data_IF_127744919505
#
_entry.id   IF_127744919505
#
_cell.length_a   1.000
_cell.length_b   1.000
_cell.length_c   1.000
_cell.angle_alpha   90.00
_cell.angle_beta   90.00
_cell.angle_gamma   90.00
#
_symmetry.space_group_name_H-M   'P 1'
#
loop_
_entity.id
_entity.type
_entity.pdbx_description
1 polymer ?
#
# COMPACT_ATOMS: atom_id res chain seq x y z
N UNK A 1 -1.49 -8.26 -4.75
CA UNK A 1 -0.48 -8.03 -5.08
C UNK A 1 0.62 -7.88 -4.35
N UNK A 2 0.41 -7.54 -2.31
CA UNK A 2 1.82 -7.47 -1.57
C UNK A 2 1.28 -8.67 -1.22
N UNK A 3 0.38 -9.56 -0.76
CA UNK A 3 0.37 -11.25 -0.46
C UNK A 3 1.16 -11.91 -1.70
N UNK A 4 0.82 -11.71 -2.97
CA UNK A 4 1.11 -12.87 -3.82
C UNK A 4 3.46 -12.14 -3.90
N UNK A 5 3.57 -10.98 -3.52
CA UNK A 5 4.52 -10.73 -3.64
C UNK A 5 5.35 -11.77 -2.38
N UNK A 6 4.78 -11.26 -1.39
CA UNK A 6 5.10 -12.64 -0.30
C UNK A 6 5.54 -13.52 -0.89
N UNK A 7 4.45 -14.58 -1.02
CA UNK A 7 4.37 -15.63 -2.09
C UNK A 7 5.43 -16.03 -2.67
N UNK A 8 5.68 -15.72 -3.77
CA UNK A 8 6.69 -15.98 -4.54
C UNK A 8 7.79 -14.70 -4.79
N UNK A 9 8.31 -14.45 -3.86
CA UNK A 9 9.69 -13.37 -3.89
C UNK A 9 9.45 -12.48 -4.56
N UNK A 10 9.08 -11.79 -5.50
CA UNK A 10 8.90 -10.65 -6.46
C UNK A 10 8.05 -9.23 -5.95
N UNK A 11 8.52 -8.47 -6.66
CA UNK A 11 8.41 -7.23 -5.98
C UNK A 11 7.71 -6.21 -6.88
N UNK A 12 5.97 -6.63 -7.37
CA UNK A 12 5.29 -5.84 -8.19
C UNK A 12 4.74 -4.74 -7.05
N UNK A 13 4.92 -3.65 -8.54
CA UNK A 13 4.38 -2.21 -7.84
C UNK A 13 2.98 -2.53 -8.52
N UNK A 14 1.92 -1.47 -7.89
CA UNK A 14 0.59 -1.11 -8.29
C UNK A 14 0.15 0.14 -7.90
N UNK A 15 -0.39 0.49 -8.89
CA UNK A 15 -1.27 2.08 -8.68
C UNK A 15 -3.12 1.98 -8.55
N UNK A 16 -3.57 2.43 -7.62
CA UNK A 16 -4.63 2.62 -7.79
C UNK A 16 -5.34 4.04 -7.89
N UNK A 17 -6.34 4.30 -8.81
CA UNK A 17 -7.00 5.38 -8.56
C UNK A 17 -8.45 5.57 -8.18
N UNK A 18 -8.57 6.11 -7.27
CA UNK A 18 -10.33 6.29 -6.47
C UNK A 18 -10.71 7.66 -7.16
N UNK A 19 -12.15 7.86 -7.11
CA UNK A 19 -12.86 9.26 -7.61
C UNK A 19 -13.12 9.32 -5.79
N UNK A 20 -12.74 11.02 -5.96
CA UNK A 20 -13.49 11.18 -4.27
C UNK A 20 -14.96 10.63 -4.04
N UNK A 21 -15.35 9.87 -4.24
CA UNK A 21 -16.79 9.55 -3.87
C UNK A 21 -17.26 8.99 -2.31
N UNK A 22 -18.09 9.89 -1.71
CA UNK A 22 -18.55 10.11 -0.77
C UNK A 22 -19.14 8.74 0.15
N UNK A 23 -18.62 8.26 1.18
CA UNK A 23 -19.73 7.21 2.10
C UNK A 23 -21.13 7.29 2.30
N UNK A 24 -21.98 5.94 2.18
CA UNK A 24 -23.56 6.38 2.05
C UNK A 24 -23.21 6.16 3.50
N UNK A 25 -24.15 7.87 4.10
CA UNK A 25 -24.35 8.15 5.81
C UNK A 25 -25.09 6.44 6.39
N UNK A 26 -25.44 5.85 5.83
CA UNK A 26 -25.77 4.42 6.31
C UNK A 26 -25.32 3.61 6.47
N UNK A 27 -24.07 3.59 5.64
CA UNK A 27 -23.12 2.04 5.29
C UNK A 27 -22.09 2.05 6.53
N UNK A 28 -21.89 0.61 6.77
CA UNK A 28 -20.65 0.39 8.16
C UNK A 28 -19.64 1.37 7.72
N UNK A 29 -19.71 1.28 6.60
CA UNK A 29 -18.28 2.34 6.45
C UNK A 29 -18.12 3.87 7.28
N UNK A 30 -19.15 4.09 6.63
CA UNK A 30 -19.33 5.81 7.70
C UNK A 30 -19.51 5.70 8.94
N UNK A 31 -20.54 4.72 9.25
CA UNK A 31 -20.48 4.61 11.02
C UNK A 31 -19.30 3.84 11.75
N UNK A 32 -18.18 3.49 10.82
CA UNK A 32 -16.88 3.61 11.25
C UNK A 32 -15.46 4.37 11.27
N UNK A 33 -16.10 5.48 10.46
CA UNK A 33 -15.72 7.01 10.76
C UNK A 33 -15.04 7.18 9.53
N UNK A 34 -15.21 6.30 8.00
CA UNK A 34 -14.94 6.53 7.01
C UNK A 34 -15.61 7.54 6.14
N UNK A 35 -15.11 8.83 5.50
CA UNK A 35 -15.51 9.83 4.75
C UNK A 35 -15.81 9.32 3.21
N UNK A 36 -14.88 8.53 2.85
CA UNK A 36 -14.44 8.79 1.35
C UNK A 36 -14.58 6.90 1.29
N UNK A 37 -14.66 6.14 0.08
CA UNK A 37 -14.78 5.15 -0.74
C UNK A 37 -12.88 5.03 -0.57
N UNK A 38 -11.78 6.09 -0.93
CA UNK A 38 -10.58 5.84 -0.55
C UNK A 38 -10.15 6.46 0.40
N UNK A 39 -10.86 6.75 1.82
CA UNK A 39 -10.05 6.39 3.00
C UNK A 39 -10.46 4.61 3.44
N UNK A 40 -11.31 3.87 3.19
CA UNK A 40 -11.67 2.67 3.35
C UNK A 40 -10.38 1.80 2.15
N UNK A 41 -10.30 2.43 1.58
CA UNK A 41 -9.14 1.15 0.85
C UNK A 41 -8.02 1.76 1.29
N UNK A 42 -7.56 2.65 1.63
CA UNK A 42 -6.55 3.13 2.36
C UNK A 42 -5.72 1.83 3.99
N UNK A 43 -7.22 2.05 4.74
CA UNK A 43 -6.86 1.44 5.65
C UNK A 43 -7.10 0.08 5.81
N UNK A 44 -7.99 -0.71 4.30
CA UNK A 44 -7.65 -1.96 3.88
C UNK A 44 -6.05 -2.40 3.72
N UNK A 45 -5.69 -1.38 3.32
CA UNK A 45 -4.00 -1.76 2.37
C UNK A 45 -3.17 -1.78 3.51
N UNK A 46 -3.77 -1.31 4.81
CA UNK A 46 -2.82 -1.10 6.12
C UNK A 46 -3.07 -1.84 6.95
N UNK A 47 -3.96 -2.79 6.50
CA UNK A 47 -4.46 -3.91 7.67
C UNK A 47 -3.65 -4.95 6.91
N UNK A 48 -3.45 -5.12 6.22
CA UNK A 48 -2.89 -6.68 5.21
C UNK A 48 -1.19 -6.16 5.33
N UNK A 49 -0.90 -5.00 5.06
CA UNK A 49 0.59 -4.87 6.08
C UNK A 49 1.08 -4.91 7.03
N UNK A 50 0.08 -4.65 8.06
CA UNK A 50 0.44 -5.13 9.22
C UNK A 50 0.05 -6.88 9.55
N UNK A 51 -0.95 -7.09 8.94
CA UNK A 51 -1.30 -8.72 9.29
C UNK A 51 0.40 -9.33 7.98
N UNK A 52 0.94 -9.06 6.67
CA UNK A 52 2.29 -9.42 6.54
C UNK A 52 3.61 -9.05 7.51
N UNK A 53 3.43 -7.99 8.21
CA UNK A 53 4.44 -7.47 9.43
C UNK A 53 4.31 -8.68 10.48
N UNK A 54 2.81 -8.64 10.76
CA UNK A 54 2.93 -9.76 12.40
C UNK A 54 3.43 -11.21 11.38
N UNK A 55 3.38 -11.56 10.43
CA UNK A 55 3.65 -13.26 9.95
C UNK A 55 5.14 -13.29 9.75
N UNK A 56 5.63 -12.55 9.59
CA UNK A 56 7.08 -12.42 9.52
C UNK A 56 7.88 -12.09 10.33
N UNK A 57 7.12 -11.60 11.88
CA UNK A 57 7.73 -11.29 13.16
C UNK A 57 7.62 -12.86 13.82
N UNK A 58 6.68 -13.76 13.41
CA UNK A 58 6.22 -14.88 14.18
C UNK A 58 7.85 -15.64 13.85
N UNK A 59 8.60 -16.52 14.64
CA UNK A 59 9.24 -16.78 14.69
C UNK A 59 9.02 -18.13 13.69
N UNK A 60 9.83 -18.29 12.32
CA UNK A 60 9.23 -19.28 11.49
C UNK A 60 9.68 -20.94 12.95
N UNK A 61 8.90 -21.67 13.39
CA UNK A 61 9.19 -22.79 14.05
C UNK A 61 9.89 -24.32 12.91
N UNK A 62 11.02 -23.72 12.58
CA UNK A 62 11.12 -24.97 12.02
C UNK A 62 11.26 -26.11 13.03
N UNK A 63 10.46 -27.05 12.63
CA UNK A 63 9.78 -28.38 12.66
C UNK A 63 11.27 -29.83 12.82
N UNK A 64 11.92 -28.82 13.65
CA UNK A 64 13.47 -30.00 14.19
C UNK A 64 12.87 -30.53 15.28
N UNK A 65 12.27 -31.34 15.50
CA UNK A 65 12.68 -31.96 16.60
C UNK A 65 13.73 -33.00 16.69
N UNK A 66 15.02 -31.89 17.31
CA UNK A 66 16.39 -32.16 17.46
C UNK A 66 16.31 -32.57 19.22
N UNK A 67 16.11 -33.69 19.87
CA UNK A 67 16.13 -33.99 21.17
C UNK A 67 17.75 -33.43 21.27
N UNK A 68 17.51 -33.10 22.74
CA UNK A 68 18.57 -32.40 23.74
C UNK A 68 19.82 -32.31 23.41
N UNK A 69 20.18 -30.75 24.06
CA UNK A 69 21.18 -30.49 24.36
C UNK A 69 22.14 -29.97 23.18
N UNK A 70 21.81 -28.58 22.81
CA UNK A 70 22.27 -27.71 21.73
C UNK A 70 21.95 -26.26 22.58
N UNK A 71 22.50 -25.68 23.51
CA UNK A 71 23.35 -23.93 23.78
C UNK A 71 22.35 -23.11 22.46
N UNK A 72 21.77 -22.19 22.80
CA UNK A 72 21.14 -20.97 22.15
C UNK A 72 22.44 -20.40 21.50
N UNK A 73 22.31 -20.24 20.57
CA UNK A 73 22.73 -18.55 19.11
C UNK A 73 22.11 -19.01 18.02
N UNK A 74 21.35 -19.63 17.59
CA UNK A 74 20.95 -19.75 16.43
C UNK A 74 19.95 -19.33 16.20
N UNK A 75 19.28 -17.60 17.01
CA UNK A 75 18.95 -16.57 16.32
C UNK A 75 19.66 -16.11 14.79
N UNK A 76 19.83 -16.99 13.96
CA UNK A 76 20.03 -16.53 12.40
C UNK A 76 18.92 -15.98 11.94
N UNK A 77 18.82 -14.52 12.51
CA UNK A 77 17.88 -13.71 11.66
C UNK A 77 17.78 -13.75 10.58
N UNK A 78 17.42 -15.02 9.80
CA UNK A 78 16.60 -14.97 8.89
C UNK A 78 17.20 -13.13 8.03
N UNK A 79 18.21 -12.94 7.11
CA UNK A 79 18.24 -12.08 6.50
C UNK A 79 17.28 -11.77 5.19
N UNK A 80 16.09 -11.83 5.53
CA UNK A 80 15.03 -11.58 4.59
C UNK A 80 15.10 -10.35 4.10
N UNK A 81 15.31 -10.39 2.67
CA UNK A 81 15.57 -9.06 2.70
C UNK A 81 13.85 -7.87 2.66
N UNK A 82 14.06 -6.96 3.61
CA UNK A 82 13.13 -5.94 4.00
C UNK A 82 12.22 -5.57 3.32
N UNK A 83 11.10 -6.40 2.75
CA UNK A 83 10.30 -6.06 1.62
C UNK A 83 9.68 -4.65 1.56
N UNK A 84 9.56 -3.75 0.64
CA UNK A 84 9.24 -2.27 0.93
C UNK A 84 7.57 -2.86 0.74
N UNK A 85 6.69 -2.57 2.01
CA UNK A 85 5.25 -3.06 1.94
C UNK A 85 4.84 -0.97 1.61
N UNK A 86 5.68 -0.24 1.90
CA UNK A 86 5.05 1.21 2.22
C UNK A 86 4.18 1.49 0.86
N UNK A 87 3.31 2.70 0.89
CA UNK A 87 2.52 3.06 0.07
C UNK A 87 2.48 4.33 0.22
N UNK A 88 2.29 4.88 -1.23
CA UNK A 88 2.05 6.76 -1.07
C UNK A 88 0.66 7.05 -1.51
N UNK A 89 -0.24 8.13 -0.77
CA UNK A 89 -1.36 8.41 -1.66
C UNK A 89 -1.26 10.26 -1.91
N UNK A 90 -1.41 10.44 -2.66
CA UNK A 90 -1.89 11.38 -3.26
C UNK A 90 -3.65 12.07 -3.53
N UNK A 91 -3.61 13.14 -3.99
CA UNK A 91 -4.86 13.75 -3.98
C UNK A 91 -4.76 14.77 -4.98
N UNK A 92 -5.35 14.56 -5.96
CA UNK A 92 -5.48 15.00 -7.32
C UNK A 92 -5.79 16.88 -6.92
N UNK A 93 -5.25 17.98 -7.49
CA UNK A 93 -5.28 19.04 -7.56
C UNK A 93 -5.27 20.18 -8.80
N UNK A 94 -6.13 20.88 -8.73
CA UNK A 94 -6.15 21.62 -10.20
C UNK A 94 -4.65 21.90 -10.59
N UNK A 95 -4.36 21.79 -11.90
CA UNK A 95 -2.85 22.45 -11.97
C UNK A 95 -2.97 24.00 -12.30
N UNK A 96 -1.79 24.22 -12.10
CA UNK A 96 -1.13 26.19 -11.94
C UNK A 96 -1.20 26.14 -13.06
N UNK A 97 -0.96 25.43 -14.49
CA UNK A 97 -0.35 25.71 -15.67
C UNK A 97 -1.80 26.01 -16.30
N UNK A 98 -1.84 27.22 -17.22
CA UNK A 98 -2.79 27.46 -18.28
C UNK A 98 -3.17 26.21 -19.24
N UNK A 99 -4.53 25.80 -19.27
CA UNK A 99 -5.00 24.70 -20.78
C UNK A 99 -4.63 25.46 -21.94
N UNK A 100 -3.94 24.73 -22.65
CA UNK A 100 -3.49 25.19 -24.08
C UNK A 100 -4.42 25.25 -24.44
N UNK A 101 -5.25 26.17 -25.46
CA UNK A 101 -6.23 25.92 -25.86
C UNK A 101 -5.92 26.84 -27.26
N UNK A 102 -5.34 25.30 -28.31
CA UNK A 102 -5.29 26.10 -29.42
C UNK A 102 -5.66 26.77 -30.51
N UNK A 103 -7.31 26.48 -30.11
CA UNK A 103 -8.03 27.52 -30.54
C UNK A 103 -7.97 29.44 -30.70
N UNK A 104 -7.25 29.55 -29.74
CA UNK A 104 -6.85 31.13 -29.59
C UNK A 104 -5.41 31.41 -29.56
N UNK A 105 -4.90 30.91 -30.33
CA UNK A 105 -3.53 31.11 -30.92
C UNK A 105 -4.11 31.98 -32.51
N UNK A 106 -4.25 33.86 -31.94
CA UNK A 106 -4.69 33.80 -33.74
C UNK A 106 -2.99 34.70 -33.67
N UNK A 107 -2.88 35.13 -35.28
CA UNK A 107 -1.23 35.97 -35.66
C UNK A 107 -0.73 37.07 -34.63
N UNK A 108 -1.88 37.44 -33.97
CA UNK A 108 -2.26 38.90 -33.49
C UNK A 108 -1.54 38.72 -32.23
N UNK A 109 -1.37 37.85 -31.45
CA UNK A 109 -0.92 37.25 -29.85
C UNK A 109 0.10 36.64 -29.77
N UNK A 110 0.73 36.61 -30.89
CA UNK A 110 2.57 35.97 -30.84
C UNK A 110 3.25 37.11 -31.27
N UNK A 111 2.83 38.11 -30.02
CA UNK A 111 4.22 39.13 -29.52
C UNK A 111 5.08 38.55 -28.37
#
# INVERSE_FOLDING_TARGET
>A
VLELNQEDDKQRKFILAQLPEPCEQNSEAFKAGFKTISDVSKERIRKVIKGIEEENAKPKQLGIDIGTNSIGWATTGGNGSKKDLGFKSFKLSPSNFKIWRGSEINEENLV
#
